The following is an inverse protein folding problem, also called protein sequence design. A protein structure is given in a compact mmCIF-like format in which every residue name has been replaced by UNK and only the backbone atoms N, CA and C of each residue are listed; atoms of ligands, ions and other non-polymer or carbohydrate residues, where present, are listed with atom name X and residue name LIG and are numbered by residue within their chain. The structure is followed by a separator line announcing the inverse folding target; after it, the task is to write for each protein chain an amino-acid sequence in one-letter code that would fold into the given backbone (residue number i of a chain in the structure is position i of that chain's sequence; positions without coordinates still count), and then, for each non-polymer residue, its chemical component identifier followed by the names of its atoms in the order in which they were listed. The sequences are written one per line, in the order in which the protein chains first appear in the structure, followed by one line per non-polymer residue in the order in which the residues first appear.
data_IF_082561825832
#
_entry.id   IF_082561825832
#
_cell.length_a   1.000
_cell.length_b   1.000
_cell.length_c   1.000
_cell.angle_alpha   90.00
_cell.angle_beta   90.00
_cell.angle_gamma   90.00
#
_symmetry.space_group_name_H-M   'P 1'
#
loop_
_entity.id
_entity.type
_entity.pdbx_description
1 polymer ?
#
# COMPACT_ATOMS: atom_id res chain seq x y z
N UNK A 1 2.79 33.99 -7.92
CA UNK A 1 3.74 32.97 -7.20
C UNK A 1 2.66 32.37 -6.49
N UNK A 2 3.56 31.13 -5.73
CA UNK A 2 2.87 29.80 -5.34
C UNK A 2 2.84 30.36 -3.67
N UNK A 3 1.99 30.96 -3.23
CA UNK A 3 1.49 31.18 -1.68
C UNK A 3 0.95 30.29 -0.80
N UNK A 4 1.37 30.45 0.66
CA UNK A 4 0.34 29.79 1.59
C UNK A 4 0.73 27.69 1.20
N UNK A 5 2.17 27.71 1.34
CA UNK A 5 2.51 25.98 1.22
C UNK A 5 1.98 25.59 2.56
N UNK A 6 0.92 24.13 2.61
CA UNK A 6 0.55 23.76 3.42
C UNK A 6 1.36 22.01 3.36
N UNK A 7 1.57 21.80 4.33
CA UNK A 7 2.06 20.14 4.98
C UNK A 7 1.39 19.37 5.62
N UNK A 8 0.49 18.77 5.81
CA UNK A 8 0.07 17.37 6.47
C UNK A 8 0.84 15.98 6.55
N UNK A 9 1.24 15.76 7.40
CA UNK A 9 2.32 13.87 7.42
C UNK A 9 0.23 13.01 7.25
N UNK A 10 0.38 12.08 7.16
CA UNK A 10 -0.71 11.07 6.83
C UNK A 10 0.06 9.83 6.84
N UNK A 11 -1.18 8.91 7.78
CA UNK A 11 -0.81 7.23 7.61
C UNK A 11 -1.70 7.07 7.17
N UNK A 12 -1.22 6.20 5.83
CA UNK A 12 -2.41 5.30 5.21
C UNK A 12 -2.59 4.16 5.50
N UNK A 13 -3.35 3.64 5.89
CA UNK A 13 -3.84 1.74 6.38
C UNK A 13 -3.25 0.93 4.92
N UNK A 14 -3.12 0.01 5.01
CA UNK A 14 -2.55 -1.38 4.12
C UNK A 14 -3.21 -2.10 4.96
N UNK A 15 -4.45 -2.81 4.61
CA UNK A 15 -5.18 -4.18 4.83
C UNK A 15 -6.67 -3.18 5.31
N UNK A 16 -7.20 -4.37 5.90
CA UNK A 16 -8.57 -3.93 6.74
C UNK A 16 -8.80 -3.38 7.95
N UNK A 17 -7.78 -3.20 8.58
CA UNK A 17 -7.66 -3.23 10.10
C UNK A 17 -7.71 -1.03 10.79
N UNK A 18 -8.31 -0.63 9.74
CA UNK A 18 -8.68 0.72 10.66
C UNK A 18 -9.95 0.84 11.20
N UNK A 19 -10.09 1.73 12.63
CA UNK A 19 -11.13 1.65 13.29
C UNK A 19 -11.93 2.47 12.46
N UNK A 20 -11.89 3.79 11.49
CA UNK A 20 -13.03 4.17 11.04
C UNK A 20 -12.94 4.18 9.55
N UNK A 21 -14.48 5.17 8.98
CA UNK A 21 -14.88 4.19 7.59
C UNK A 21 -14.16 4.21 6.45
N UNK A 22 -13.58 6.11 6.57
CA UNK A 22 -12.45 6.73 5.66
C UNK A 22 -10.93 5.79 5.74
N UNK A 23 -10.40 5.48 6.51
CA UNK A 23 -9.43 4.72 7.15
C UNK A 23 -9.40 3.12 6.45
N UNK A 24 -10.70 2.43 6.63
CA UNK A 24 -10.78 1.14 6.25
C UNK A 24 -11.00 1.22 4.79
N UNK A 25 -11.46 2.14 4.12
CA UNK A 25 -11.73 2.37 3.09
C UNK A 25 -10.44 2.66 1.82
N UNK A 26 -9.61 3.48 2.84
CA UNK A 26 -8.12 4.01 2.30
C UNK A 26 -7.61 2.65 2.37
N UNK A 27 -7.76 1.38 3.18
CA UNK A 27 -6.65 0.47 3.77
C UNK A 27 -7.03 -0.61 2.87
N UNK A 28 -8.38 -0.99 2.40
CA UNK A 28 -8.81 -1.57 1.28
C UNK A 28 -8.10 -1.08 0.09
N UNK A 29 -7.99 0.38 -0.95
CA UNK A 29 -7.42 0.62 -2.01
C UNK A 29 -6.18 0.37 -1.91
N UNK A 30 -5.58 0.59 -1.12
CA UNK A 30 -3.72 0.16 -0.45
C UNK A 30 -3.23 -1.44 -0.45
N UNK A 31 -4.25 -2.17 -0.09
CA UNK A 31 -4.32 -3.71 0.01
C UNK A 31 -4.60 -4.16 -1.55
N UNK A 32 -5.38 -3.35 -2.39
CA UNK A 32 -5.51 -4.25 -3.80
C UNK A 32 -4.19 -2.87 -4.63
N UNK A 33 -4.07 -2.07 -4.13
CA UNK A 33 -2.75 -1.46 -5.10
C UNK A 33 -1.56 -2.22 -4.79
N UNK A 34 -1.34 -2.59 -3.58
CA UNK A 34 -0.16 -3.30 -2.82
C UNK A 34 0.00 -5.05 -3.72
N UNK A 35 -0.69 -5.55 -3.87
CA UNK A 35 -1.36 -6.76 -4.67
C UNK A 35 -0.85 -6.52 -5.96
N UNK A 36 -1.53 -5.40 -6.66
CA UNK A 36 -1.37 -5.79 -7.97
C UNK A 36 0.20 -5.06 -8.05
N UNK A 37 0.44 -3.97 -7.46
CA UNK A 37 1.83 -3.89 -7.47
C UNK A 37 3.08 -5.16 -7.68
N UNK A 38 3.12 -5.96 -6.89
CA UNK A 38 3.71 -7.03 -6.59
C UNK A 38 2.90 -8.06 -8.27
N UNK A 39 1.83 -8.46 -8.04
CA UNK A 39 2.17 -8.77 -9.79
C UNK A 39 2.20 -8.64 -10.61
N UNK A 40 2.64 -6.95 -10.84
CA UNK A 40 3.56 -6.13 -12.08
C UNK A 40 4.69 -6.76 -12.11
N UNK A 41 5.24 -6.66 -10.54
CA UNK A 41 6.37 -6.99 -10.52
C UNK A 41 7.01 -8.29 -10.90
N UNK A 42 6.19 -9.03 -10.84
CA UNK A 42 6.59 -10.65 -11.13
C UNK A 42 7.09 -10.83 -11.94
N UNK A 43 7.68 -10.61 -13.02
CA UNK A 43 8.68 -10.74 -14.41
C UNK A 43 10.17 -10.39 -13.72
N UNK A 44 9.92 -9.11 -12.94
CA UNK A 44 11.59 -8.60 -12.55
C UNK A 44 11.76 -9.65 -11.48
N UNK A 45 10.77 -10.31 -10.38
CA UNK A 45 11.34 -11.24 -9.50
C UNK A 45 11.79 -12.50 -10.03
N UNK A 46 11.30 -12.82 -10.98
CA UNK A 46 11.76 -14.00 -12.16
C UNK A 46 12.69 -13.97 -12.34
N UNK A 47 13.20 -12.81 -13.41
CA UNK A 47 14.42 -12.59 -14.19
C UNK A 47 15.84 -11.74 -13.47
N UNK A 48 15.17 -10.73 -12.55
CA UNK A 48 16.32 -10.37 -11.97
C UNK A 48 16.26 -11.04 -10.59
N UNK A 49 15.50 -11.25 -9.90
CA UNK A 49 15.29 -11.59 -8.19
C UNK A 49 15.65 -13.31 -8.20
N UNK A 50 15.83 -13.86 -9.64
CA UNK A 50 15.97 -15.40 -9.59
C UNK A 50 15.17 -16.05 -9.08
N UNK A 51 13.77 -15.87 -9.07
CA UNK A 51 12.66 -16.36 -8.41
C UNK A 51 12.38 -17.70 -9.07
N UNK A 52 11.48 -18.78 -8.81
CA UNK A 52 10.33 -19.23 -9.43
C UNK A 52 9.54 -18.58 -9.74
N UNK A 53 8.56 -19.11 -10.64
CA UNK A 53 7.12 -18.58 -10.57
C UNK A 53 6.41 -19.39 -9.14
N UNK A 54 6.58 -20.57 -8.96
CA UNK A 54 5.68 -20.80 -8.06
C UNK A 54 6.26 -20.38 -6.58
N UNK A 55 7.18 -19.98 -6.38
CA UNK A 55 8.06 -19.10 -5.29
C UNK A 55 7.14 -17.50 -5.28
N UNK A 56 7.01 -16.64 -5.97
CA UNK A 56 6.27 -15.61 -6.56
C UNK A 56 5.16 -15.61 -6.30
N UNK A 57 4.73 -16.87 -6.72
CA UNK A 57 2.47 -17.13 -6.52
C UNK A 57 2.49 -17.12 -4.99
N UNK A 58 3.25 -18.02 -4.34
CA UNK A 58 3.03 -18.64 -3.06
C UNK A 58 3.30 -16.48 -2.11
N UNK A 59 4.63 -15.71 -2.75
CA UNK A 59 4.27 -14.98 -2.10
C UNK A 59 3.20 -13.83 -2.28
N UNK A 60 2.47 -14.01 -3.45
CA UNK A 60 1.61 -13.35 -3.61
C UNK A 60 0.83 -13.90 -2.67
N UNK A 61 0.14 -14.82 -2.77
CA UNK A 61 -0.83 -15.63 -1.71
C UNK A 61 -1.18 -14.96 -0.37
N UNK A 62 0.50 -15.26 0.37
CA UNK A 62 0.83 -14.86 1.90
C UNK A 62 0.14 -13.29 2.10
N UNK A 63 1.11 -12.55 1.20
CA UNK A 63 0.56 -11.22 1.04
C UNK A 63 -0.55 -11.23 1.41
N UNK A 64 -1.89 -11.47 0.60
CA UNK A 64 -3.40 -11.72 0.60
C UNK A 64 -3.62 -11.67 1.47
N UNK A 65 -3.26 -12.95 1.96
CA UNK A 65 -3.34 -13.25 3.79
C UNK A 65 -3.07 -12.17 4.64
N UNK A 66 -1.89 -12.20 4.77
CA UNK A 66 -1.46 -11.14 5.93
C UNK A 66 -2.25 -9.69 5.86
N UNK A 67 -2.40 -9.12 4.36
CA UNK A 67 -2.69 -7.83 4.61
C UNK A 67 -5.01 -8.24 4.78
N UNK A 68 -4.87 -9.03 4.84
CA UNK A 68 -6.69 -9.74 5.19
C UNK A 68 -6.60 -9.92 6.72
N UNK A 69 -5.70 -9.96 7.31
CA UNK A 69 -5.56 -10.56 8.49
C UNK A 69 -5.68 -8.84 9.39
N UNK A 70 -6.15 -8.04 9.84
CA UNK A 70 -6.12 -7.29 10.35
C UNK A 70 -6.00 -6.83 12.07
N UNK A 71 -6.37 -8.50 12.02
CA UNK A 71 -6.16 -8.48 13.49
C UNK A 71 -4.24 -8.59 13.64
N UNK A 72 -3.60 -9.24 13.44
CA UNK A 72 -2.58 -9.39 13.26
C UNK A 72 -1.59 -8.57 12.40
N UNK A 73 -1.98 -7.82 11.24
CA UNK A 73 -0.85 -7.00 10.57
C UNK A 73 -1.94 -5.85 10.57
N UNK A 74 -0.81 -4.52 11.19
CA UNK A 74 -1.53 -3.24 11.64
C UNK A 74 -0.60 -2.77 10.59
N UNK A 75 -0.15 -2.46 9.18
CA UNK A 75 0.64 -1.94 8.10
C UNK A 75 0.14 -0.99 7.73
N UNK A 76 1.15 0.60 8.34
CA UNK A 76 0.72 1.84 7.47
C UNK A 76 1.83 2.42 6.76
N UNK A 77 1.77 2.73 5.59
CA UNK A 77 2.64 4.36 4.92
C UNK A 77 2.40 5.42 5.32
N UNK A 78 3.36 6.08 5.82
CA UNK A 78 3.50 7.38 6.10
C UNK A 78 3.15 8.14 4.75
N UNK A 79 2.78 8.79 4.49
CA UNK A 79 2.98 9.80 3.26
C UNK A 79 2.86 11.62 4.18
N UNK A 80 3.93 12.17 3.55
CA UNK A 80 4.09 14.20 3.49
C UNK A 80 3.37 14.63 2.27
N UNK A 81 1.73 15.22 2.61
CA UNK A 81 0.92 15.61 1.71
C UNK A 81 1.40 17.16 1.74
N UNK A 82 1.57 17.68 0.56
CA UNK A 82 2.12 18.78 0.46
C UNK A 82 1.28 19.89 -0.42
N UNK A 83 1.05 20.52 -0.17
CA UNK A 83 -0.28 21.33 -1.12
C UNK A 83 0.05 22.94 -1.08
N UNK A 84 0.10 23.63 -1.92
CA UNK A 84 -0.35 24.75 -2.30
C UNK A 84 -1.35 26.13 -3.12
N UNK A 85 -1.84 26.94 -2.95
CA UNK A 85 -2.50 27.78 -3.15
C UNK A 85 -2.26 28.65 -4.46
N UNK A 86 -2.69 28.68 -5.83
CA UNK A 86 -2.34 29.81 -6.47
C UNK A 86 -3.24 30.93 -6.15
N UNK A 87 -2.87 32.39 -5.93
CA UNK A 87 -3.23 33.25 -5.91
C UNK A 87 -3.28 34.58 -7.60
#
# INVERSE_FOLDING_TARGET
MWTNVHEKKINVPVGVWASDEAGREAGRLMQRQTIELYNGFRPNLIDIGGMTGDEVDSIIAKLIEELGDGSKWQLEIPYDFIWAVKV
#
